data_IF_011833469545
#
_entry.id   IF_011833469545
#
_cell.length_a   1.000
_cell.length_b   1.000
_cell.length_c   1.000
_cell.angle_alpha   90.00
_cell.angle_beta   90.00
_cell.angle_gamma   90.00
#
_symmetry.space_group_name_H-M   'P 1'
#
loop_
_entity.id
_entity.type
_entity.pdbx_description
1 polymer ?
#
# COMPACT_ATOMS: atom_id res chain seq x y z
N UNK A 1 13.20 -23.82 -1.46
CA UNK A 1 14.54 -23.44 -2.36
C UNK A 1 14.46 -21.94 -2.14
N UNK A 2 15.62 -21.33 -1.09
CA UNK A 2 16.81 -20.53 -2.31
C UNK A 2 17.64 -20.80 -0.50
N UNK A 3 18.95 -21.51 -0.87
CA UNK A 3 20.01 -21.91 -0.29
C UNK A 3 20.78 -21.88 1.09
N UNK A 4 20.20 -21.03 2.49
CA UNK A 4 21.39 -20.41 3.00
C UNK A 4 21.04 -20.44 4.53
N UNK A 5 19.83 -20.98 5.00
CA UNK A 5 19.86 -21.42 6.44
C UNK A 5 19.92 -20.57 7.19
N UNK A 6 19.72 -19.62 6.73
CA UNK A 6 19.29 -18.61 7.45
C UNK A 6 17.78 -17.75 7.94
N UNK A 7 17.28 -17.53 9.42
CA UNK A 7 16.39 -17.21 9.68
C UNK A 7 15.84 -16.29 8.27
N UNK A 8 14.38 -16.79 8.16
CA UNK A 8 14.25 -16.04 7.22
C UNK A 8 13.54 -14.50 7.63
N UNK A 9 14.39 -13.36 7.90
CA UNK A 9 14.74 -12.14 8.19
C UNK A 9 13.70 -11.33 7.86
N UNK A 10 12.37 -11.53 7.54
CA UNK A 10 11.61 -10.65 6.76
C UNK A 10 11.95 -8.47 7.28
N UNK A 11 12.77 -8.42 6.26
CA UNK A 11 12.72 -6.97 6.13
C UNK A 11 11.62 -6.02 6.07
N UNK A 12 11.18 -5.85 6.85
CA UNK A 12 9.36 -4.95 5.98
C UNK A 12 10.00 -3.23 6.45
N UNK A 13 9.93 -2.45 5.84
CA UNK A 13 9.78 -0.77 5.96
C UNK A 13 8.41 -0.57 6.38
N UNK A 14 8.24 0.74 7.11
CA UNK A 14 7.25 1.19 7.71
C UNK A 14 6.92 1.74 6.96
N UNK A 15 5.02 1.66 6.74
CA UNK A 15 3.59 2.32 5.41
C UNK A 15 3.44 3.08 6.76
N UNK A 16 3.47 4.27 5.82
CA UNK A 16 2.59 6.14 6.07
C UNK A 16 1.48 6.13 5.51
N UNK A 17 0.87 6.22 6.65
CA UNK A 17 -0.88 6.94 6.19
C UNK A 17 -0.96 8.28 6.57
N UNK A 18 -1.35 9.13 6.13
CA UNK A 18 -1.74 10.86 6.23
C UNK A 18 -2.91 10.80 6.87
N UNK A 19 -3.14 12.26 7.13
CA UNK A 19 -4.84 12.14 7.63
C UNK A 19 -5.10 12.22 6.65
N UNK A 20 -6.85 12.24 7.38
CA UNK A 20 -7.74 12.20 6.33
C UNK A 20 -7.96 11.04 4.93
N UNK A 21 -7.28 9.86 5.14
CA UNK A 21 -7.03 8.56 4.20
C UNK A 21 -8.24 7.78 4.93
N UNK A 22 -9.04 7.40 3.47
CA UNK A 22 -9.52 6.48 3.47
C UNK A 22 -9.51 5.01 2.45
N UNK A 23 -9.53 3.94 3.47
CA UNK A 23 -9.21 2.81 3.56
C UNK A 23 -10.25 2.00 2.92
N UNK A 24 -10.39 1.32 1.54
CA UNK A 24 -11.59 0.51 1.40
C UNK A 24 -11.25 -0.64 2.42
N UNK A 25 -12.28 -1.72 2.51
CA UNK A 25 -12.69 -3.16 2.91
C UNK A 25 -11.50 -3.82 2.24
N UNK A 26 -10.38 -4.51 2.51
CA UNK A 26 -9.83 -5.61 2.16
C UNK A 26 -8.39 -4.98 1.00
N UNK A 27 -7.80 -3.85 1.24
CA UNK A 27 -7.04 -3.11 1.13
C UNK A 27 -5.91 -3.59 1.67
N UNK A 28 -4.62 -3.91 0.75
CA UNK A 28 -3.77 -4.14 0.98
C UNK A 28 -2.18 -3.26 0.60
N UNK A 29 -1.69 -2.91 1.76
CA UNK A 29 -0.52 -1.67 1.74
C UNK A 29 0.56 -2.51 1.43
N UNK A 30 1.49 -2.44 0.64
CA UNK A 30 2.73 -3.05 0.54
C UNK A 30 4.04 -1.86 1.54
N UNK A 31 5.35 -3.17 2.26
CA UNK A 31 6.49 -2.20 2.77
C UNK A 31 6.80 -1.16 2.11
N UNK A 32 6.91 0.02 3.17
CA UNK A 32 7.54 1.04 2.81
C UNK A 32 6.53 1.83 1.89
N UNK A 33 5.34 2.41 1.61
CA UNK A 33 4.58 3.21 0.93
C UNK A 33 4.08 4.50 1.41
N UNK A 34 3.56 5.15 0.95
CA UNK A 34 3.11 6.51 1.81
C UNK A 34 1.44 6.46 1.20
N UNK A 35 0.67 6.78 1.99
CA UNK A 35 -1.09 7.26 1.32
C UNK A 35 -0.67 8.42 2.09
N UNK A 36 -0.82 9.29 0.86
CA UNK A 36 -0.93 10.83 1.16
C UNK A 36 -2.58 11.32 1.39
N UNK A 37 -2.32 12.36 2.05
CA UNK A 37 -3.76 13.04 2.76
C UNK A 37 -4.83 12.94 2.11
N UNK A 38 -5.92 12.91 2.47
CA UNK A 38 -6.94 12.61 1.73
C UNK A 38 -7.58 11.87 0.85
N UNK A 39 -6.06 10.97 0.44
CA UNK A 39 -6.29 9.76 -0.30
C UNK A 39 -7.53 8.75 -0.67
N UNK A 40 -8.04 8.23 -1.01
CA UNK A 40 -8.68 7.03 -1.01
C UNK A 40 -8.58 6.02 -1.69
N UNK A 41 -8.35 4.72 -1.30
CA UNK A 41 -8.19 3.39 -1.38
C UNK A 41 -9.51 2.40 -1.55
N UNK A 42 -9.43 2.17 -2.26
CA UNK A 42 -10.57 0.89 -3.23
C UNK A 42 -10.83 0.38 -2.44
N UNK A 43 -11.75 -0.96 -2.13
CA UNK A 43 -11.99 -1.55 -1.65
C UNK A 43 -11.33 -3.14 -2.48
N UNK A 44 -10.38 -3.64 -1.64
CA UNK A 44 -9.48 -5.17 -2.21
C UNK A 44 -8.15 -4.28 -3.13
N UNK A 45 -7.83 -3.17 -3.16
CA UNK A 45 -6.78 -2.95 -3.73
C UNK A 45 -5.48 -3.65 -3.03
N UNK A 46 -4.32 -3.64 -4.11
CA UNK A 46 -2.81 -4.02 -3.78
C UNK A 46 -2.00 -2.80 -3.95
N UNK A 47 -2.00 -1.97 -3.24
CA UNK A 47 -1.12 -0.71 -2.99
C UNK A 47 0.25 -1.40 -2.71
N UNK A 48 0.67 -0.89 -4.08
CA UNK A 48 2.78 -1.49 -4.20
C UNK A 48 3.64 0.17 -4.52
N UNK A 49 2.62 0.94 -4.40
CA UNK A 49 3.75 2.30 -4.79
C UNK A 49 2.91 3.49 -4.07
N UNK A 50 3.59 4.64 -3.74
CA UNK A 50 3.38 5.88 -2.86
C UNK A 50 1.75 6.06 -3.59
N UNK A 51 0.68 6.73 -2.45
CA UNK A 51 -0.20 7.63 -3.14
C UNK A 51 -0.20 8.78 -2.79
N UNK A 52 -0.53 9.77 -4.03
CA UNK A 52 -0.49 11.15 -3.99
C UNK A 52 -1.61 11.63 -2.73
N UNK A 53 -1.70 12.77 -2.34
CA UNK A 53 -2.46 13.29 -1.55
C UNK A 53 -3.78 13.29 -2.76
N UNK A 54 -4.92 13.60 -1.99
CA UNK A 54 -6.51 13.64 -2.72
C UNK A 54 -6.54 12.80 -4.29
N UNK A 55 -5.95 11.76 -4.06
CA UNK A 55 -6.60 11.00 -5.34
C UNK A 55 -6.71 9.54 -5.22
N UNK A 56 -8.10 8.90 -5.72
CA UNK A 56 -8.83 7.62 -5.58
C UNK A 56 -7.59 6.62 -6.54
N UNK A 57 -7.40 5.86 -5.91
CA UNK A 57 -6.78 4.39 -6.67
C UNK A 57 -7.69 3.22 -6.28
N UNK A 58 -7.41 2.07 -6.93
CA UNK A 58 -8.20 0.99 -7.13
C UNK A 58 -7.03 -0.23 -8.00
N UNK A 59 -7.83 -1.33 -7.93
CA UNK A 59 -7.02 -2.70 -8.48
C UNK A 59 -6.37 -3.49 -7.65
N UNK A 60 -5.27 -4.19 -8.47
CA UNK A 60 -4.43 -5.11 -8.25
C UNK A 60 -3.37 -5.51 -10.03
N UNK A 61 -2.56 -4.19 -9.83
CA UNK A 61 -1.95 -3.77 -8.87
C UNK A 61 -3.22 -2.39 -8.69
N UNK A 62 -2.78 -1.60 -7.68
CA UNK A 62 -3.42 -0.15 -7.82
C UNK A 62 -3.18 0.73 -8.57
N UNK A 63 -3.77 1.37 -8.93
CA UNK A 63 -3.69 2.18 -10.14
C UNK A 63 -4.72 3.81 -9.57
N UNK A 64 -4.16 4.85 -10.19
CA UNK A 64 -5.28 6.13 -10.58
C UNK A 64 -6.55 5.80 -10.97
N UNK A 65 -7.45 6.33 -10.49
CA UNK A 65 -8.97 5.82 -11.09
C UNK A 65 -9.48 7.27 -11.55
N UNK A 66 -10.02 7.24 -12.97
CA UNK A 66 -10.31 8.90 -13.02
C UNK A 66 -11.78 8.64 -12.89
#
# INVERSE_FOLDING_TARGET
IVGDGLPRTHISRPITIESNVWLGAGAIITSGVTIGSGATVAAGAVVSKDVAANVLVGGVPAKHLN
#
